data_IF_870452854057
#
_entry.id   IF_870452854057
#
_cell.length_a   1.000
_cell.length_b   1.000
_cell.length_c   1.000
_cell.angle_alpha   90.00
_cell.angle_beta   90.00
_cell.angle_gamma   90.00
#
_symmetry.space_group_name_H-M   'P 1'
#
loop_
_entity.id
_entity.type
_entity.pdbx_description
1 polymer ?
#
# COMPACT_ATOMS: atom_id res chain seq x y z
N UNK A 1 4.51 -34.59 15.55
CA UNK A 1 4.12 -33.59 17.45
C UNK A 1 2.58 -32.91 16.60
N UNK A 2 1.64 -33.08 16.96
CA UNK A 2 0.64 -32.50 16.68
C UNK A 2 0.11 -31.28 17.09
N UNK A 3 0.69 -30.52 18.40
CA UNK A 3 0.40 -29.69 19.20
C UNK A 3 0.55 -28.30 18.52
N UNK A 4 1.70 -27.99 17.99
CA UNK A 4 1.95 -26.88 17.05
C UNK A 4 0.50 -26.01 16.18
N UNK A 5 -0.01 -26.72 15.65
CA UNK A 5 -1.10 -26.43 14.82
C UNK A 5 -2.37 -25.72 15.30
N UNK A 6 -2.51 -26.52 16.69
CA UNK A 6 -4.23 -26.05 17.23
C UNK A 6 -3.88 -25.05 18.15
N UNK A 7 -2.81 -25.11 18.91
CA UNK A 7 -2.54 -23.26 19.06
C UNK A 7 -2.42 -22.51 18.38
N UNK A 8 -1.83 -22.43 17.18
CA UNK A 8 -1.16 -21.43 16.24
C UNK A 8 -3.18 -20.52 15.66
N UNK A 9 -3.84 -21.70 15.71
CA UNK A 9 -5.23 -21.13 15.09
C UNK A 9 -5.76 -20.50 16.43
N UNK A 10 -5.64 -20.74 17.26
CA UNK A 10 -6.42 -20.07 18.80
C UNK A 10 -5.71 -18.75 19.06
N UNK A 11 -4.45 -18.30 18.42
CA UNK A 11 -3.70 -17.68 18.62
C UNK A 11 -4.09 -16.47 17.39
N UNK A 12 -4.07 -17.24 16.12
CA UNK A 12 -4.35 -16.69 15.41
C UNK A 12 -5.90 -15.74 15.44
N UNK A 13 -6.77 -16.77 15.95
CA UNK A 13 -7.97 -15.84 16.36
C UNK A 13 -8.52 -14.58 17.31
N UNK A 14 -7.73 -15.06 18.41
CA UNK A 14 -7.32 -14.09 18.96
C UNK A 14 -6.79 -12.92 18.86
N UNK A 15 -6.02 -12.91 18.03
CA UNK A 15 -5.37 -11.49 16.92
C UNK A 15 -5.77 -10.79 16.21
N UNK A 16 -7.08 -11.78 15.87
CA UNK A 16 -8.05 -10.90 14.63
C UNK A 16 -8.92 -10.41 15.73
N UNK A 17 -9.27 -11.20 16.74
CA UNK A 17 -10.76 -10.32 17.56
C UNK A 17 -9.39 -9.29 18.20
N UNK A 18 -9.00 -9.07 18.91
CA UNK A 18 -8.43 -8.13 19.51
C UNK A 18 -7.78 -6.68 18.69
N UNK A 19 -7.42 -7.35 17.34
CA UNK A 19 -7.45 -6.30 16.44
C UNK A 19 -8.77 -5.82 16.24
N UNK A 20 -9.74 -6.31 15.40
CA UNK A 20 -11.05 -5.71 15.53
C UNK A 20 -11.46 -5.21 16.47
N UNK A 21 -11.21 -5.77 17.30
CA UNK A 21 -12.03 -4.59 18.62
C UNK A 21 -10.77 -3.38 19.03
N UNK A 22 -9.86 -3.37 18.86
CA UNK A 22 -8.88 -2.25 18.83
C UNK A 22 -9.50 -1.37 17.54
N UNK A 23 -9.66 -1.63 16.38
CA UNK A 23 -10.07 -1.28 15.25
C UNK A 23 -11.71 0.07 15.72
N UNK A 24 -12.50 -1.12 15.93
CA UNK A 24 -13.48 -0.63 16.55
C UNK A 24 -13.76 0.51 17.22
N UNK A 25 -12.98 -0.18 18.78
CA UNK A 25 -12.42 1.26 19.48
C UNK A 25 -11.55 2.01 19.39
N UNK A 26 -10.61 2.67 18.28
CA UNK A 26 -9.92 3.59 17.89
C UNK A 26 -10.55 4.45 16.82
N UNK A 27 -11.72 3.78 15.96
CA UNK A 27 -12.29 4.46 15.63
C UNK A 27 -13.90 4.78 15.87
N UNK A 28 -13.66 4.48 16.84
CA UNK A 28 -15.49 5.02 16.98
C UNK A 28 -15.41 6.36 17.37
N UNK A 29 -16.50 7.06 16.82
CA UNK A 29 -17.47 7.92 16.64
C UNK A 29 -16.09 9.44 16.73
N UNK A 30 -14.62 9.18 16.88
CA UNK A 30 -13.69 10.37 16.63
C UNK A 30 -13.52 11.20 15.60
N UNK A 31 -13.68 12.45 15.10
CA UNK A 31 -13.28 12.87 14.52
C UNK A 31 -11.85 13.32 14.25
N UNK A 32 -11.39 13.30 13.41
CA UNK A 32 -9.62 13.51 12.34
C UNK A 32 -9.33 14.62 13.65
N UNK A 33 -10.10 15.60 13.59
CA UNK A 33 -9.50 16.93 14.79
C UNK A 33 -9.67 16.11 16.44
N UNK A 34 -10.50 15.69 16.77
CA UNK A 34 -10.48 14.87 18.05
C UNK A 34 -8.99 14.31 18.36
N UNK A 35 -8.69 13.40 17.33
CA UNK A 35 -7.47 12.83 17.43
C UNK A 35 -6.45 13.57 17.44
N UNK A 36 -6.28 14.33 16.23
CA UNK A 36 -4.97 15.57 16.33
C UNK A 36 -5.00 16.53 17.66
N UNK A 37 -5.92 16.88 18.07
CA UNK A 37 -5.49 18.01 19.56
C UNK A 37 -5.11 17.14 20.71
N UNK A 38 -5.57 15.80 20.56
CA UNK A 38 -4.64 14.89 21.87
C UNK A 38 -3.10 14.81 21.20
N UNK A 39 -2.74 14.28 19.82
CA UNK A 39 -1.57 14.47 19.37
C UNK A 39 -0.77 15.74 19.94
N UNK A 40 -1.70 16.89 19.44
CA UNK A 40 -0.94 17.70 20.11
C UNK A 40 0.21 18.01 21.21
N UNK A 41 -1.36 17.67 22.57
CA UNK A 41 -0.91 17.38 23.37
C UNK A 41 0.28 16.67 24.40
N UNK A 42 0.31 15.22 23.55
CA UNK A 42 1.43 14.45 23.14
C UNK A 42 3.09 15.20 23.11
N UNK A 43 3.04 16.14 22.06
CA UNK A 43 4.04 17.42 21.50
C UNK A 43 4.47 18.22 22.80
N UNK A 44 3.36 18.18 24.18
CA UNK A 44 4.29 18.28 25.06
C UNK A 44 4.87 18.34 26.36
N UNK A 45 4.19 16.95 25.85
CA UNK A 45 5.61 15.54 26.76
C UNK A 45 7.02 15.32 26.04
N UNK A 46 6.99 15.28 25.23
CA UNK A 46 8.52 15.14 24.29
C UNK A 46 9.61 16.29 24.76
N UNK A 47 10.44 15.97 24.68
CA UNK A 47 11.80 17.39 25.06
C UNK A 47 11.71 18.11 24.68
N UNK A 48 12.04 19.53 24.96
CA UNK A 48 11.43 20.64 24.28
C UNK A 48 12.34 20.92 23.33
N UNK A 49 13.36 20.18 22.62
CA UNK A 49 14.24 20.70 21.16
C UNK A 49 13.51 20.03 20.03
N UNK A 50 12.16 18.74 20.71
CA UNK A 50 11.84 17.85 20.06
C UNK A 50 10.64 18.53 19.39
N UNK A 51 9.89 19.38 20.20
CA UNK A 51 8.26 19.90 19.95
C UNK A 51 7.71 20.33 18.29
N UNK A 52 9.00 21.15 18.43
CA UNK A 52 8.64 22.07 17.26
C UNK A 52 8.59 20.77 15.76
N UNK A 53 10.01 19.57 15.95
CA UNK A 53 9.50 18.75 15.16
C UNK A 53 8.27 17.79 15.49
N UNK A 54 8.12 17.11 16.64
CA UNK A 54 7.00 16.63 17.16
C UNK A 54 5.58 16.84 16.48
N UNK A 55 4.98 18.59 16.13
CA UNK A 55 4.52 19.27 15.65
C UNK A 55 4.01 19.54 14.40
N UNK A 56 5.67 19.04 13.70
CA UNK A 56 5.63 19.82 12.24
C UNK A 56 5.14 18.01 12.04
N UNK A 57 5.42 16.92 11.93
CA UNK A 57 4.80 15.28 12.02
C UNK A 57 3.27 15.53 12.25
N UNK A 58 2.82 16.03 13.39
CA UNK A 58 1.48 16.04 13.46
C UNK A 58 0.84 16.69 12.78
N UNK A 59 1.35 17.67 12.20
CA UNK A 59 0.27 18.52 10.96
C UNK A 59 1.02 17.88 9.76
N UNK A 60 2.28 17.35 9.12
CA UNK A 60 1.99 16.59 8.35
C UNK A 60 1.37 15.49 7.62
N UNK A 61 1.43 14.43 9.13
CA UNK A 61 1.46 12.75 8.79
C UNK A 61 -0.15 12.77 9.46
N UNK A 62 -0.45 13.21 10.44
CA UNK A 62 -1.56 13.04 11.37
C UNK A 62 -2.68 12.95 10.19
N UNK A 63 -3.55 13.56 9.65
CA UNK A 63 -4.69 13.27 8.69
C UNK A 63 -4.39 12.25 7.89
N UNK A 64 -3.23 12.07 7.13
CA UNK A 64 -3.07 10.78 6.57
C UNK A 64 -3.15 9.60 7.14
N UNK A 65 -2.17 9.43 8.31
CA UNK A 65 -2.07 8.48 8.97
C UNK A 65 -3.51 8.35 9.88
N UNK A 66 -4.88 8.93 10.16
CA UNK A 66 -5.50 8.95 10.47
C UNK A 66 -6.10 8.11 9.79
N UNK A 67 -6.40 8.32 7.80
CA UNK A 67 -7.10 7.89 6.96
C UNK A 67 -6.73 6.36 7.05
N UNK A 68 -5.24 6.17 6.52
CA UNK A 68 -4.92 5.01 6.63
C UNK A 68 -5.12 4.51 7.66
N UNK A 69 -5.42 4.79 8.88
CA UNK A 69 -5.86 3.72 10.33
C UNK A 69 -7.07 3.49 10.24
N UNK A 70 -7.98 4.55 9.70
CA UNK A 70 -9.55 4.01 9.44
C UNK A 70 -9.44 3.77 8.47
N UNK A 71 -8.82 3.10 7.17
CA UNK A 71 -8.84 2.15 6.19
C UNK A 71 -9.16 1.09 6.90
N UNK A 72 -9.95 0.05 6.42
CA UNK A 72 -10.34 -1.30 6.48
C UNK A 72 -8.79 -2.16 6.38
N UNK A 73 -7.80 -1.85 6.87
CA UNK A 73 -6.55 -2.76 6.91
C UNK A 73 -6.93 -4.48 7.05
N UNK A 74 -6.29 -4.84 6.23
CA UNK A 74 -6.81 -6.54 6.78
C UNK A 74 -6.17 -6.96 7.89
N UNK A 75 -7.23 -7.17 8.90
CA UNK A 75 -6.47 -8.04 10.01
C UNK A 75 -5.87 -9.18 10.15
N UNK A 76 -5.73 -9.72 9.39
CA UNK A 76 -5.19 -11.31 9.09
C UNK A 76 -3.98 -10.40 8.95
N UNK A 77 -3.64 -9.49 8.20
CA UNK A 77 -2.04 -9.52 7.62
C UNK A 77 -1.58 -8.43 8.77
N UNK A 78 -1.71 -8.19 9.82
CA UNK A 78 -1.11 -7.59 10.90
C UNK A 78 -0.96 -8.81 11.67
N UNK A 79 -1.97 -9.45 12.21
CA UNK A 79 -2.21 -11.30 12.11
C UNK A 79 -0.65 -11.88 12.17
N UNK A 80 -0.42 -12.01 11.14
CA UNK A 80 0.49 -12.67 10.30
C UNK A 80 2.07 -11.58 10.37
N UNK A 81 1.64 -10.45 10.27
CA UNK A 81 3.13 -9.63 10.44
C UNK A 81 3.77 -9.89 12.39
N UNK A 82 2.79 -10.45 13.14
CA UNK A 82 3.71 -10.83 14.30
C UNK A 82 3.53 -12.20 14.55
N UNK A 83 3.44 -12.62 13.67
CA UNK A 83 3.49 -14.08 13.55
C UNK A 83 2.76 -14.90 14.80
N UNK A 84 1.07 -14.08 14.94
CA UNK A 84 0.52 -14.80 15.42
C UNK A 84 -0.94 -15.85 14.87
N UNK A 85 -0.83 -15.83 13.62
CA UNK A 85 -1.43 -15.65 12.39
C UNK A 85 -0.30 -17.21 11.78
N UNK A 86 -0.71 -18.14 11.08
CA UNK A 86 0.33 -19.08 10.11
C UNK A 86 0.29 -18.00 9.16
N UNK A 87 1.57 -17.61 8.41
CA UNK A 87 1.55 -17.13 6.98
C UNK A 87 1.35 -18.72 6.46
N UNK A 88 0.61 -18.29 5.04
CA UNK A 88 0.27 -19.70 4.66
C UNK A 88 1.22 -20.67 3.87
N UNK A 89 1.64 -21.63 4.53
CA UNK A 89 2.98 -22.21 4.07
C UNK A 89 2.87 -22.22 2.60
N UNK A 90 3.96 -22.58 2.18
CA UNK A 90 3.59 -22.51 0.41
C UNK A 90 3.46 -24.63 -0.08
N UNK A 91 2.04 -24.92 -0.40
CA UNK A 91 1.82 -26.55 -0.35
C UNK A 91 1.20 -25.97 -1.81
N UNK A 92 1.59 -27.52 -2.29
CA UNK A 92 1.52 -27.42 -3.88
C UNK A 92 -0.37 -27.90 -4.44
N UNK A 93 -1.67 -26.82 -4.40
CA UNK A 93 -2.48 -27.50 -4.42
C UNK A 93 -3.18 -25.92 -5.13
N UNK A 94 -3.68 -25.23 -6.18
CA UNK A 94 -4.58 -24.58 -6.40
C UNK A 94 -4.93 -23.24 -5.54
N UNK A 95 -4.57 -21.89 -5.98
CA UNK A 95 -4.21 -20.88 -7.28
C UNK A 95 -3.72 -20.06 -6.19
N UNK A 96 -2.60 -19.70 -5.64
CA UNK A 96 -2.18 -18.41 -5.86
C UNK A 96 -0.11 -18.72 -6.72
N UNK A 97 -1.07 -18.33 -7.47
CA UNK A 97 0.13 -17.69 -8.49
C UNK A 97 1.09 -17.17 -7.57
N UNK A 98 2.74 -17.52 -7.89
CA UNK A 98 3.62 -17.39 -7.13
C UNK A 98 3.66 -16.02 -6.75
N UNK A 99 3.78 -15.58 -5.90
CA UNK A 99 4.78 -14.43 -5.40
C UNK A 99 5.79 -14.67 -5.36
N UNK A 100 6.45 -14.57 -7.04
CA UNK A 100 7.80 -14.17 -7.19
C UNK A 100 7.93 -12.90 -6.31
N UNK A 101 9.38 -13.13 -5.89
CA UNK A 101 10.08 -11.58 -5.62
C UNK A 101 9.53 -11.03 -6.90
N UNK A 102 9.02 -10.09 -7.04
CA UNK A 102 8.26 -9.15 -7.88
C UNK A 102 8.90 -9.44 -9.42
N UNK A 103 8.71 -9.60 -10.39
CA UNK A 103 8.91 -9.04 -11.25
C UNK A 103 8.85 -7.36 -11.53
N UNK A 104 10.43 -7.15 -11.58
CA UNK A 104 10.86 -5.54 -11.13
C UNK A 104 10.18 -5.03 -11.83
N UNK A 105 9.75 -5.00 -13.48
CA UNK A 105 8.97 -4.86 -14.14
C UNK A 105 7.10 -4.17 -13.83
N UNK A 106 7.25 -5.14 -13.24
CA UNK A 106 5.29 -5.61 -12.76
C UNK A 106 5.50 -4.31 -11.68
N UNK A 107 6.07 -5.02 -10.31
CA UNK A 107 6.45 -3.63 -9.24
C UNK A 107 6.35 -2.20 -9.75
N UNK A 108 6.89 -1.96 -10.82
CA UNK A 108 7.68 -0.61 -11.26
C UNK A 108 6.04 0.13 -12.09
N UNK A 109 5.68 -1.22 -12.72
CA UNK A 109 4.25 -0.84 -13.46
C UNK A 109 3.11 -0.51 -12.05
N UNK A 110 2.50 -0.83 -11.39
CA UNK A 110 1.99 -0.58 -10.20
C UNK A 110 2.14 0.34 -9.52
N UNK A 111 3.44 0.61 -9.31
CA UNK A 111 3.63 2.07 -8.79
C UNK A 111 3.00 3.38 -10.03
N UNK A 112 3.50 2.98 -11.11
CA UNK A 112 3.60 4.00 -12.60
C UNK A 112 1.86 4.33 -12.31
N UNK A 113 0.93 3.07 -12.52
CA UNK A 113 -0.15 3.45 -12.78
C UNK A 113 -0.91 4.52 -11.62
N UNK A 114 -0.58 3.55 -10.24
CA UNK A 114 -1.27 4.28 -9.07
C UNK A 114 -0.74 6.01 -9.15
N UNK A 115 0.26 6.19 -9.51
CA UNK A 115 0.89 7.99 -9.43
C UNK A 115 -0.10 8.43 -10.88
N UNK A 116 -0.11 7.96 -11.96
CA UNK A 116 -0.80 8.47 -13.20
C UNK A 116 -2.24 8.48 -12.61
N UNK A 117 -3.24 7.93 -12.36
CA UNK A 117 -4.46 8.15 -11.79
C UNK A 117 -4.30 9.07 -10.68
N UNK A 118 -3.69 8.94 -10.09
CA UNK A 118 -3.88 10.33 -9.16
C UNK A 118 -3.26 11.25 -9.93
N UNK A 119 -2.27 11.48 -10.57
CA UNK A 119 -1.98 12.98 -11.16
C UNK A 119 -3.14 13.03 -12.38
N UNK A 120 -3.94 12.20 -12.94
CA UNK A 120 -5.52 12.71 -14.25
C UNK A 120 -6.14 13.13 -13.34
N UNK A 121 -6.49 12.66 -11.86
CA UNK A 121 -7.46 13.38 -10.81
C UNK A 121 -7.00 15.00 -10.43
N UNK A 122 -5.82 15.01 -10.49
CA UNK A 122 -5.21 16.65 -10.47
C UNK A 122 -5.19 17.49 -11.60
N UNK A 123 -6.04 16.83 -12.86
CA UNK A 123 -5.76 17.59 -14.02
C UNK A 123 -4.40 18.16 -14.65
N UNK A 124 -3.52 16.99 -14.33
CA UNK A 124 -2.24 17.44 -14.72
C UNK A 124 -2.31 16.84 -16.37
N UNK A 125 -1.46 17.42 -16.97
CA UNK A 125 -1.01 17.08 -18.70
C UNK A 125 -0.32 15.61 -18.42
N UNK A 126 -0.12 15.20 -19.71
CA UNK A 126 0.68 14.09 -19.94
C UNK A 126 1.99 14.42 -19.86
N UNK A 127 2.31 15.68 -19.96
CA UNK A 127 4.01 16.15 -19.78
C UNK A 127 4.57 16.28 -19.04
N UNK A 128 3.47 16.32 -18.15
CA UNK A 128 3.89 16.76 -16.83
C UNK A 128 3.63 15.60 -15.68
N UNK A 129 3.17 14.69 -16.32
CA UNK A 129 2.59 12.90 -15.29
C UNK A 129 4.03 12.67 -15.31
N UNK A 130 4.74 12.43 -16.79
CA UNK A 130 6.07 12.52 -17.13
C UNK A 130 7.43 12.82 -16.19
N UNK A 131 7.00 14.09 -16.74
CA UNK A 131 8.03 14.70 -15.54
C UNK A 131 7.62 14.57 -13.88
N UNK A 132 6.90 14.00 -13.38
CA UNK A 132 7.00 13.82 -12.17
C UNK A 132 7.42 12.16 -12.09
N UNK A 133 6.70 11.29 -12.75
CA UNK A 133 6.64 9.88 -12.64
C UNK A 133 8.88 9.76 -12.61
N UNK A 134 9.59 10.53 -13.87
CA UNK A 134 10.52 10.26 -14.00
C UNK A 134 11.55 11.27 -12.99
N UNK A 135 10.84 11.70 -11.89
CA UNK A 135 11.79 12.13 -10.96
C UNK A 135 11.17 11.11 -9.27
N UNK A 136 10.29 10.93 -9.46
CA UNK A 136 9.83 9.67 -8.46
C UNK A 136 10.65 8.58 -8.49
N UNK A 137 11.39 7.72 -9.61
CA UNK A 137 11.72 6.51 -10.12
C UNK A 137 13.34 6.86 -9.43
N UNK A 138 13.37 7.61 -8.98
CA UNK A 138 14.89 7.36 -8.03
C UNK A 138 14.71 6.69 -6.92
N UNK A 139 13.29 6.79 -6.54
CA UNK A 139 12.88 5.73 -5.23
C UNK A 139 13.59 4.24 -5.47
N UNK A 140 13.58 3.49 -6.87
CA UNK A 140 14.26 2.53 -7.13
C UNK A 140 15.57 2.66 -7.02
N UNK A 141 16.37 3.20 -6.77
CA UNK A 141 17.61 3.12 -6.59
C UNK A 141 18.48 2.43 -7.84
N UNK A 142 18.81 0.80 -7.98
CA UNK A 142 19.74 0.78 -8.85
C UNK A 142 18.53 0.32 -10.17
N UNK A 143 17.38 0.45 -10.04
CA UNK A 143 16.29 0.27 -11.07
C UNK A 143 16.00 1.59 -11.65
N UNK A 144 16.09 2.51 -11.38
CA UNK A 144 15.25 3.62 -11.65
C UNK A 144 15.62 4.36 -12.74
N UNK A 145 16.89 3.70 -13.76
CA UNK A 145 16.55 4.22 -15.43
C UNK A 145 15.67 2.85 -15.99
N UNK A 146 15.81 1.71 -15.54
CA UNK A 146 14.55 0.93 -15.84
C UNK A 146 12.88 1.48 -15.68
N UNK A 147 12.67 2.03 -14.74
CA UNK A 147 11.62 3.02 -14.29
C UNK A 147 11.32 3.84 -15.21
N UNK A 148 11.97 4.55 -15.28
CA UNK A 148 12.10 6.14 -16.53
C UNK A 148 11.85 4.95 -17.59
N UNK A 149 12.53 4.54 -18.20
CA UNK A 149 12.57 3.47 -19.88
C UNK A 149 10.70 3.28 -19.24
N UNK A 150 10.78 2.23 -18.46
CA UNK A 150 9.27 2.26 -18.40
C UNK A 150 8.13 3.16 -18.37
N UNK A 151 8.21 4.46 -17.59
CA UNK A 151 7.58 5.62 -18.19
C UNK A 151 6.99 6.08 -18.97
N UNK A 152 8.79 6.39 -19.44
CA UNK A 152 8.59 6.97 -20.96
C UNK A 152 7.75 5.99 -22.09
N UNK A 153 7.93 4.70 -22.19
CA UNK A 153 7.19 3.87 -23.21
C UNK A 153 5.34 4.03 -22.50
N UNK A 154 4.87 3.48 -21.52
CA UNK A 154 4.05 2.81 -21.23
C UNK A 154 3.18 4.00 -20.77
N UNK A 155 3.55 5.56 -20.29
CA UNK A 155 2.82 6.58 -19.84
C UNK A 155 1.88 6.73 -20.53
N UNK A 156 1.52 6.82 -21.90
CA UNK A 156 0.47 7.59 -22.80
C UNK A 156 -0.54 6.61 -22.84
N UNK A 157 -0.26 5.16 -23.12
CA UNK A 157 -0.82 3.99 -22.88
C UNK A 157 -1.38 3.87 -21.96
N UNK A 158 -1.03 3.96 -20.61
CA UNK A 158 -1.59 3.71 -19.39
C UNK A 158 -2.50 5.06 -19.44
N UNK A 159 -2.48 6.12 -19.78
CA UNK A 159 -3.33 7.29 -19.51
C UNK A 159 -4.55 6.41 -20.19
N UNK A 160 -4.34 6.73 -21.26
CA UNK A 160 -5.83 6.19 -22.41
C UNK A 160 -6.39 4.94 -21.90
N UNK A 161 -5.79 4.13 -21.20
CA UNK A 161 -6.69 2.80 -20.79
C UNK A 161 -7.17 2.98 -19.80
N UNK A 162 -6.49 4.34 -18.23
CA UNK A 162 -7.45 4.90 -17.17
C UNK A 162 -8.55 5.58 -17.95
N UNK A 163 -8.60 6.75 -18.89
CA UNK A 163 -9.55 7.25 -19.68
C UNK A 163 -10.48 6.45 -20.09
N UNK A 164 -10.21 5.35 -20.63
CA UNK A 164 -11.15 4.60 -20.85
C UNK A 164 -11.76 3.61 -20.41
N UNK A 165 -11.85 4.13 -19.10
CA UNK A 165 -12.08 3.20 -17.66
C UNK A 165 -11.45 2.17 -17.58
N UNK A 166 -10.54 1.83 -18.10
CA UNK A 166 -10.00 0.58 -17.62
C UNK A 166 -9.35 0.64 -15.81
N UNK A 167 -9.40 -0.72 -15.11
CA UNK A 167 -9.23 -0.62 -14.04
C UNK A 167 -7.49 -0.52 -13.64
N UNK A 168 -7.31 0.45 -12.93
CA UNK A 168 -5.64 0.56 -12.41
C UNK A 168 -5.13 -0.73 -12.40
N UNK A 169 -5.89 -2.10 -11.59
CA UNK A 169 -5.30 -3.23 -11.18
C UNK A 169 -5.32 -3.78 -12.03
N UNK A 170 -5.76 -3.91 -13.49
CA UNK A 170 -5.63 -4.64 -14.95
C UNK A 170 -4.62 -4.18 -15.77
N UNK A 171 -3.99 -2.66 -15.70
CA UNK A 171 -3.64 -1.92 -16.61
C UNK A 171 -2.17 -2.83 -16.73
N UNK A 172 -1.42 -3.04 -16.08
CA UNK A 172 -0.14 -3.86 -16.13
C UNK A 172 -0.21 -5.23 -16.61
N UNK A 173 -1.41 -5.98 -16.64
CA UNK A 173 -1.50 -7.13 -17.13
C UNK A 173 -1.70 -7.01 -18.46
N UNK A 174 -2.49 -5.96 -18.95
CA UNK A 174 -2.93 -5.67 -20.38
C UNK A 174 -1.42 -5.08 -21.28
N UNK A 175 -0.38 -4.47 -20.52
CA UNK A 175 0.58 -3.89 -21.12
C UNK A 175 1.83 -5.20 -21.11
N UNK A 176 0.93 -6.51 -20.37
CA UNK A 176 1.83 -7.57 -20.00
C UNK A 176 3.20 -7.13 -19.20
N UNK A 177 3.13 -6.40 -18.92
CA UNK A 177 4.45 -6.09 -17.45
C UNK A 177 4.23 -6.82 -16.53
N UNK A 178 2.99 -7.37 -16.11
CA UNK A 178 2.75 -8.34 -15.04
C UNK A 178 2.57 -9.66 -15.89
N UNK A 179 3.26 -10.65 -16.20
CA UNK A 179 3.13 -11.95 -16.84
C UNK A 179 2.23 -12.62 -15.93
N UNK A 180 2.63 -12.79 -14.48
CA UNK A 180 1.57 -13.37 -13.99
C UNK A 180 0.49 -13.69 -14.10
N UNK A 181 0.06 -11.93 -14.27
CA UNK A 181 -1.94 -12.12 -14.30
C UNK A 181 -2.32 -12.10 -15.75
N UNK A 182 -1.47 -12.51 -16.82
CA UNK A 182 -1.75 -13.38 -18.08
C UNK A 182 -2.60 -14.72 -17.76
N UNK A 183 -2.19 -15.47 -17.06
CA UNK A 183 -1.97 -16.91 -17.20
C UNK A 183 -3.26 -17.59 -16.77
N UNK A 184 -4.64 -16.63 -16.97
CA UNK A 184 -5.94 -17.03 -16.97
C UNK A 184 -6.90 -17.14 -17.60
N UNK A 185 -6.67 -17.58 -19.15
CA UNK A 185 -7.41 -17.71 -20.03
C UNK A 185 -7.05 -19.10 -21.07
N UNK A 186 -7.81 -20.12 -20.43
CA UNK A 186 -8.65 -21.45 -20.00
C UNK A 186 -9.36 -21.80 -19.36
#
# INVERSE_FOLDING_TARGET
SSISAETNNKECALCGFVIDYVKGQLLKNKTETYILDKLEKVCLLVPAPLQPTCRLLVTLYGVPAIKMASSKVNTTVLCELVDLCPTPTPTPTKTVQNVQVGDTKCTICDFVVGEVEKYLSGNATEAQIITFLNKDCKIFGAFGTTCQSLVQAYVPTIINLLENNQSPDTVCAEIKLCTSRLSKKV
#
